data_IF_134352667880
#
_entry.id   IF_134352667880
#
_cell.length_a   1.000
_cell.length_b   1.000
_cell.length_c   1.000
_cell.angle_alpha   90.00
_cell.angle_beta   90.00
_cell.angle_gamma   90.00
#
_symmetry.space_group_name_H-M   'P 1'
#
loop_
_entity.id
_entity.type
_entity.pdbx_description
1 polymer ?
#
# COMPACT_ATOMS: atom_id res chain seq x y z
N UNK A 1 7.90 23.95 -23.36
CA UNK A 1 7.46 23.76 -22.04
C UNK A 1 6.90 22.75 -22.17
N UNK A 2 7.22 21.46 -21.58
CA UNK A 2 6.65 20.08 -21.50
C UNK A 2 5.35 20.81 -20.37
N UNK A 3 4.02 19.99 -20.97
CA UNK A 3 3.06 20.33 -19.95
C UNK A 3 3.05 19.54 -19.38
N UNK A 4 3.67 19.37 -17.67
CA UNK A 4 3.39 18.67 -16.84
C UNK A 4 1.71 18.22 -16.43
N UNK A 5 1.60 17.18 -17.57
CA UNK A 5 0.57 16.17 -16.85
C UNK A 5 0.87 15.78 -16.17
N UNK A 6 -0.34 15.95 -15.28
CA UNK A 6 -0.54 15.15 -14.15
C UNK A 6 -0.69 13.67 -14.28
N UNK A 7 0.09 12.68 -13.94
CA UNK A 7 -0.05 11.34 -14.55
C UNK A 7 -1.45 10.94 -13.27
N UNK A 8 -2.83 10.85 -13.63
CA UNK A 8 -3.80 10.32 -13.63
C UNK A 8 -3.73 9.24 -13.22
N UNK A 9 -3.04 8.71 -14.51
CA UNK A 9 -3.52 7.01 -15.11
C UNK A 9 -2.25 6.37 -13.95
N UNK A 10 -0.85 6.97 -13.61
CA UNK A 10 0.02 6.71 -12.93
C UNK A 10 -0.27 6.21 -11.83
N UNK A 11 -0.87 7.36 -10.81
CA UNK A 11 -0.86 7.25 -9.34
C UNK A 11 -2.26 6.14 -8.97
N UNK A 12 -3.02 5.94 -9.97
CA UNK A 12 -3.91 5.15 -9.65
C UNK A 12 -3.90 3.57 -10.09
N UNK A 13 -2.50 3.37 -10.99
CA UNK A 13 -2.06 2.06 -11.45
C UNK A 13 -0.43 1.72 -10.28
N UNK A 14 -0.01 2.75 -9.69
CA UNK A 14 1.10 2.52 -8.70
C UNK A 14 0.10 2.30 -7.31
N UNK A 15 -1.09 2.99 -7.11
CA UNK A 15 -2.27 2.33 -5.44
C UNK A 15 -2.08 1.02 -6.20
N UNK A 16 -2.63 0.30 -6.98
CA UNK A 16 -3.27 -1.46 -7.56
C UNK A 16 -1.69 -2.32 -7.22
N UNK A 17 -0.62 -2.05 -7.86
CA UNK A 17 0.74 -2.17 -7.78
C UNK A 17 0.95 -2.43 -6.11
N UNK A 18 1.08 -1.77 -5.46
CA UNK A 18 1.53 -0.99 -4.14
C UNK A 18 -0.08 -2.40 -3.02
N UNK A 19 -1.10 -1.93 -3.18
CA UNK A 19 -2.50 -2.46 -3.05
C UNK A 19 -2.01 -4.37 -3.45
N UNK A 20 -1.82 -4.67 -4.55
CA UNK A 20 -1.00 -6.02 -4.87
C UNK A 20 0.21 -6.46 -4.05
N UNK A 21 1.40 -5.86 -3.95
CA UNK A 21 2.32 -5.85 -2.96
C UNK A 21 2.54 -6.57 -1.36
N UNK A 22 1.29 -5.27 -1.28
CA UNK A 22 0.49 -5.78 0.48
C UNK A 22 -0.33 -7.04 0.45
N UNK A 23 -0.97 -7.28 -0.51
CA UNK A 23 -1.96 -8.62 -0.07
C UNK A 23 -0.99 -10.22 -0.15
N UNK A 24 0.43 -9.82 -1.38
CA UNK A 24 1.31 -10.44 -1.57
C UNK A 24 1.94 -11.09 -0.32
N UNK A 25 2.20 -10.27 0.45
CA UNK A 25 3.01 -9.89 1.50
C UNK A 25 2.19 -10.94 2.99
N UNK A 26 1.06 -10.53 3.15
CA UNK A 26 -0.09 -10.71 3.70
C UNK A 26 -0.39 -12.71 3.43
N UNK A 27 -0.17 -13.19 2.22
CA UNK A 27 -0.47 -14.39 2.00
C UNK A 27 0.68 -14.80 2.72
N UNK A 28 2.23 -13.99 2.63
CA UNK A 28 3.41 -14.86 2.89
C UNK A 28 3.47 -15.24 4.29
N UNK A 29 2.97 -14.11 4.88
CA UNK A 29 2.80 -14.05 6.18
C UNK A 29 1.85 -15.33 6.93
N UNK A 30 0.59 -15.06 5.93
CA UNK A 30 0.13 -16.42 6.73
C UNK A 30 0.12 -17.70 6.37
N UNK A 31 0.96 -17.69 5.44
CA UNK A 31 1.99 -19.36 5.35
C UNK A 31 2.92 -19.64 6.42
N UNK A 32 3.29 -18.63 6.50
CA UNK A 32 4.71 -18.30 8.02
C UNK A 32 3.52 -18.65 8.94
N UNK A 33 2.17 -18.15 9.18
CA UNK A 33 1.67 -18.55 10.60
C UNK A 33 1.23 -20.11 10.81
N UNK A 34 0.69 -20.74 9.45
CA UNK A 34 0.63 -22.29 9.38
C UNK A 34 1.95 -22.77 9.48
N UNK A 35 2.89 -22.60 8.88
CA UNK A 35 4.30 -23.28 9.09
C UNK A 35 4.48 -23.04 10.49
N UNK A 36 4.58 -22.04 10.75
CA UNK A 36 5.67 -21.70 12.60
C UNK A 36 4.42 -22.26 13.71
N UNK A 37 2.98 -21.78 13.09
CA UNK A 37 2.39 -22.75 14.29
C UNK A 37 2.50 -23.81 14.78
N UNK A 38 2.69 -24.55 13.80
CA UNK A 38 2.87 -26.20 14.00
C UNK A 38 4.49 -26.46 14.93
N UNK A 39 5.49 -25.61 14.38
CA UNK A 39 6.71 -26.01 14.89
C UNK A 39 6.95 -25.04 16.30
N UNK A 40 6.08 -24.15 16.45
CA UNK A 40 5.84 -22.98 17.87
C UNK A 40 5.23 -24.29 18.77
N UNK A 41 4.30 -25.10 18.83
CA UNK A 41 3.25 -25.63 19.72
C UNK A 41 4.40 -27.24 19.71
N UNK A 42 5.23 -27.30 18.75
CA UNK A 42 6.16 -28.85 19.14
C UNK A 42 7.47 -28.45 19.91
N UNK A 43 8.04 -27.25 19.62
CA UNK A 43 9.27 -26.55 20.29
C UNK A 43 9.34 -26.00 21.20
N UNK A 44 9.49 -26.39 22.20
CA UNK A 44 9.56 -25.78 23.62
C UNK A 44 11.20 -25.19 23.98
N UNK A 45 11.98 -24.81 23.00
CA UNK A 45 13.53 -25.06 23.07
C UNK A 45 13.77 -23.34 22.47
N UNK A 46 14.68 -22.87 22.19
CA UNK A 46 15.32 -21.54 21.96
C UNK A 46 15.08 -21.40 20.59
N UNK A 47 14.64 -22.64 19.53
CA UNK A 47 14.27 -22.21 18.02
C UNK A 47 12.47 -21.55 17.92
N UNK A 48 11.90 -22.46 19.25
CA UNK A 48 10.46 -21.88 19.64
C UNK A 48 10.42 -20.49 19.27
N UNK A 49 11.16 -20.26 20.75
CA UNK A 49 11.33 -18.59 21.14
C UNK A 49 11.65 -17.65 19.85
N UNK A 50 12.60 -18.20 18.70
CA UNK A 50 12.67 -17.43 17.77
C UNK A 50 11.86 -17.73 16.49
N UNK A 51 10.78 -18.40 16.45
CA UNK A 51 10.00 -18.40 15.59
C UNK A 51 8.52 -17.47 16.50
N UNK A 52 8.70 -17.48 17.44
CA UNK A 52 7.22 -16.36 18.47
C UNK A 52 8.10 -14.98 17.76
N UNK A 53 8.99 -14.84 17.72
CA UNK A 53 9.95 -13.63 17.84
C UNK A 53 9.64 -13.04 15.92
N UNK A 54 9.91 -14.01 15.05
CA UNK A 54 9.10 -13.71 14.12
C UNK A 54 8.05 -13.36 13.23
N UNK A 55 7.11 -14.26 14.30
CA UNK A 55 5.68 -14.28 13.90
C UNK A 55 5.22 -12.94 14.36
N UNK A 56 5.80 -12.43 15.62
CA UNK A 56 5.82 -11.13 15.75
C UNK A 56 6.23 -9.77 15.18
N UNK A 57 7.05 -9.96 14.22
CA UNK A 57 7.69 -9.04 13.56
C UNK A 57 6.56 -9.05 12.19
N UNK A 58 6.53 -10.31 11.42
CA UNK A 58 5.02 -10.31 10.68
C UNK A 58 3.96 -9.74 10.83
N UNK A 59 3.32 -9.63 11.97
CA UNK A 59 2.18 -9.54 12.89
C UNK A 59 1.98 -7.28 12.68
N UNK A 60 3.39 -7.14 12.82
CA UNK A 60 3.76 -5.59 12.45
C UNK A 60 3.58 -4.80 11.17
N UNK A 61 4.21 -5.85 10.85
CA UNK A 61 4.38 -5.76 9.18
C UNK A 61 3.31 -5.37 8.08
N UNK A 62 2.54 -5.89 8.96
CA UNK A 62 0.71 -6.80 8.20
C UNK A 62 -0.30 -5.25 8.88
N UNK A 63 -0.08 -5.16 10.20
CA UNK A 63 -0.01 -3.93 10.45
C UNK A 63 0.12 -2.62 9.48
N UNK A 64 1.06 -2.15 10.06
CA UNK A 64 2.04 -1.12 8.96
C UNK A 64 1.14 -1.23 7.69
N UNK A 65 1.34 -2.46 6.82
CA UNK A 65 0.79 -2.71 5.67
C UNK A 65 -0.80 -1.96 5.21
N UNK A 66 -1.65 -2.33 6.56
CA UNK A 66 -2.64 -1.85 5.84
C UNK A 66 -3.04 -0.50 6.44
N UNK A 67 -2.44 -0.03 7.20
CA UNK A 67 -2.00 1.42 7.25
C UNK A 67 -2.20 2.04 6.10
N UNK A 68 -1.06 1.56 5.56
CA UNK A 68 -0.39 2.23 4.07
C UNK A 68 -1.09 1.90 3.21
N UNK A 69 -2.40 1.07 2.99
CA UNK A 69 -3.08 0.67 1.70
C UNK A 69 -3.99 1.91 2.18
N UNK A 70 -4.51 1.83 3.34
CA UNK A 70 -5.86 2.88 3.76
C UNK A 70 -5.19 4.28 3.50
N UNK A 71 -4.15 4.80 3.66
CA UNK A 71 -2.97 6.22 3.72
C UNK A 71 -3.19 6.56 2.04
N UNK A 72 -2.98 5.19 0.81
CA UNK A 72 -2.90 5.55 -0.33
C UNK A 72 -4.11 5.16 -0.94
N UNK A 73 -5.14 4.72 -0.68
CA UNK A 73 -6.51 4.74 -1.11
C UNK A 73 -7.32 6.12 -1.11
N UNK A 74 -7.05 6.63 0.39
CA UNK A 74 -7.30 8.06 0.06
C UNK A 74 -5.85 9.14 -0.56
N UNK A 75 -5.58 8.91 -0.50
CA UNK A 75 -4.37 9.71 -0.93
C UNK A 75 -4.50 10.26 -2.18
N UNK A 76 -4.49 8.62 -2.80
CA UNK A 76 -4.52 9.06 -4.76
C UNK A 76 -6.37 9.46 -5.14
N UNK A 77 -7.15 8.91 -4.34
CA UNK A 77 -8.06 9.90 -4.47
C UNK A 77 -8.24 11.33 -4.13
N UNK A 78 -7.54 11.89 -3.38
CA UNK A 78 -7.32 13.14 -3.14
C UNK A 78 -6.46 13.69 -4.08
N UNK A 79 -5.64 13.51 -4.38
CA UNK A 79 -4.30 13.57 -5.42
C UNK A 79 -5.14 13.84 -6.77
N UNK A 80 -5.90 12.96 -7.65
CA UNK A 80 -6.81 12.80 -8.67
C UNK A 80 -7.50 13.86 -8.70
N UNK A 81 -8.11 14.33 -7.28
CA UNK A 81 -9.60 15.38 -7.20
C UNK A 81 -8.82 16.69 -7.24
N UNK A 82 -7.71 17.05 -6.77
CA UNK A 82 -6.79 18.21 -6.79
C UNK A 82 -6.72 18.16 -8.28
N UNK A 83 -5.83 17.54 -8.80
CA UNK A 83 -5.36 17.64 -10.03
C UNK A 83 -6.70 18.22 -11.62
N UNK A 84 -7.40 17.14 -10.98
CA UNK A 84 -8.74 17.64 -11.87
C UNK A 84 -9.07 19.21 -11.68
N UNK A 85 -9.11 19.19 -10.18
CA UNK A 85 -9.82 21.00 -10.42
C UNK A 85 -8.84 21.69 -10.84
N UNK A 86 -7.75 21.28 -10.46
CA UNK A 86 -6.35 22.13 -11.64
C UNK A 86 -6.65 23.09 -12.49
N UNK A 87 -6.48 21.25 -13.55
CA UNK A 87 -6.76 21.19 -14.82
C UNK A 87 -8.29 22.01 -15.52
N UNK A 88 -9.71 21.99 -14.66
CA UNK A 88 -10.39 22.67 -14.66
C UNK A 88 -10.42 24.54 -14.61
N UNK A 89 -9.59 24.67 -13.24
CA UNK A 89 -9.13 26.30 -13.61
C UNK A 89 -8.63 26.34 -15.00
N UNK A 90 -7.52 25.61 -14.79
CA UNK A 90 -6.57 26.25 -15.88
C UNK A 90 -7.20 26.41 -17.70
N UNK A 91 -7.96 25.38 -17.87
CA UNK A 91 -9.29 25.33 -18.85
C UNK A 91 -9.95 26.72 -18.91
N UNK A 92 -10.50 27.03 -17.79
CA UNK A 92 -11.55 28.46 -17.67
C UNK A 92 -10.48 29.38 -18.06
N UNK A 93 -9.10 29.48 -17.11
CA UNK A 93 -8.56 30.56 -17.72
C UNK A 93 -7.92 30.70 -18.85
N UNK A 94 -7.95 29.44 -19.95
CA UNK A 94 -7.45 29.34 -21.05
C UNK A 94 -8.71 30.53 -22.20
N UNK A 95 -9.82 29.42 -21.62
CA UNK A 95 -11.17 30.02 -22.43
C UNK A 95 -11.58 31.69 -22.14
N UNK A 96 -11.53 32.30 -20.92
CA UNK A 96 -11.44 33.54 -20.92
C UNK A 96 -10.96 34.30 -21.53
N UNK A 97 -9.16 33.88 -22.00
CA UNK A 97 -8.08 34.61 -22.92
C UNK A 97 -8.59 34.45 -24.62
N UNK A 98 -9.28 33.77 -25.07
CA UNK A 98 -9.94 33.92 -26.60
C UNK A 98 -10.97 34.77 -26.63
#
# INVERSE_FOLDING_TARGET
>A
MTRKLAMFGALDALSANMNGCVNGVQQSIDSWGQASGMTQADWLDQAGGQFAEISKACQQVMAAGQELMQAMNQGVQTCNHENMAAVQRSCGRLGSGM
#
